data_IF_455941122417
#
_entry.id   IF_455941122417
#
_cell.length_a   1.000
_cell.length_b   1.000
_cell.length_c   1.000
_cell.angle_alpha   90.00
_cell.angle_beta   90.00
_cell.angle_gamma   90.00
#
_symmetry.space_group_name_H-M   'P 1'
#
loop_
_entity.id
_entity.type
_entity.pdbx_description
1 polymer ?
#
# COMPACT_ATOMS: atom_id res chain seq x y z
N UNK A 1 3.30 12.46 15.47
CA UNK A 1 3.86 11.57 14.25
C UNK A 1 5.08 10.70 14.77
N UNK A 2 4.60 9.58 14.33
CA UNK A 2 5.99 7.96 15.18
C UNK A 2 5.42 7.09 14.12
N UNK A 3 6.51 7.41 13.27
CA UNK A 3 6.88 6.62 11.77
C UNK A 3 7.69 6.40 11.08
N UNK A 4 9.14 6.76 12.06
CA UNK A 4 10.17 6.84 11.26
C UNK A 4 10.92 5.69 11.25
N UNK A 5 10.35 4.67 12.31
CA UNK A 5 11.10 3.20 12.06
C UNK A 5 9.95 2.80 12.16
N UNK A 6 9.66 1.51 10.99
CA UNK A 6 8.68 0.59 10.97
C UNK A 6 8.48 -0.80 11.23
N UNK A 7 10.33 -0.96 11.82
CA UNK A 7 10.52 -2.26 12.91
C UNK A 7 9.92 -2.10 14.40
N UNK A 8 9.86 -0.83 14.17
CA UNK A 8 9.32 -0.76 15.92
C UNK A 8 7.68 -1.02 16.12
N UNK A 9 7.26 -1.15 14.85
CA UNK A 9 5.37 -1.57 14.80
C UNK A 9 5.31 -2.86 15.59
N UNK A 10 4.39 -2.11 16.30
CA UNK A 10 4.14 -3.63 17.14
C UNK A 10 2.47 -4.24 16.74
N UNK A 11 1.89 -2.91 16.05
CA UNK A 11 0.60 -3.18 15.53
C UNK A 11 0.19 -4.63 14.10
N UNK A 12 -0.78 -4.95 14.16
CA UNK A 12 -0.82 -5.66 12.34
C UNK A 12 -0.76 -4.64 11.37
N UNK A 13 -0.39 -5.29 10.33
CA UNK A 13 0.13 -4.63 9.09
C UNK A 13 -1.78 -3.94 8.38
N UNK A 14 -1.85 -2.62 8.23
CA UNK A 14 -2.88 -2.56 7.47
C UNK A 14 -3.29 -3.31 6.46
N UNK A 15 -4.98 -3.10 6.18
CA UNK A 15 -5.43 -3.94 5.15
C UNK A 15 -5.31 -3.76 3.87
N UNK A 16 -5.03 -3.99 3.43
CA UNK A 16 -5.15 -3.80 1.69
C UNK A 16 -5.98 -3.16 1.35
N UNK A 17 -5.45 -2.01 0.10
CA UNK A 17 -6.64 -0.96 -0.10
C UNK A 17 -6.53 -0.49 -1.89
N UNK A 18 -7.33 -0.22 -2.09
CA UNK A 18 -7.65 0.32 -3.86
C UNK A 18 -6.83 1.63 -3.73
N UNK A 19 -6.44 2.15 -4.60
CA UNK A 19 -6.37 3.62 -4.71
C UNK A 19 -6.91 3.52 -6.42
N UNK A 20 -7.36 4.59 -6.49
CA UNK A 20 -7.91 5.38 -7.75
C UNK A 20 -6.76 6.24 -8.74
N UNK A 21 -6.56 6.39 -9.56
CA UNK A 21 -6.01 7.18 -10.11
C UNK A 21 -6.62 7.00 -11.78
N UNK A 22 -6.24 8.71 -12.00
CA UNK A 22 -6.58 9.58 -13.51
C UNK A 22 -6.16 7.93 -14.58
N UNK A 23 -6.45 7.16 -15.23
CA UNK A 23 -6.14 6.28 -15.99
C UNK A 23 -6.55 4.70 -15.89
N UNK A 24 -7.33 4.33 -14.26
CA UNK A 24 -7.27 3.31 -13.48
C UNK A 24 -7.27 3.27 -12.12
N UNK A 25 -6.66 1.94 -11.49
CA UNK A 25 -7.02 1.90 -10.58
C UNK A 25 -5.57 0.77 -10.09
N UNK A 26 -4.92 0.87 -8.87
CA UNK A 26 -4.53 -0.48 -8.62
C UNK A 26 -4.71 -0.76 -6.97
N UNK A 27 -4.96 -1.98 -6.46
CA UNK A 27 -4.62 -2.73 -4.57
C UNK A 27 -3.14 -2.73 -4.72
N UNK A 28 -3.12 -2.51 -3.60
CA UNK A 28 -1.74 -2.55 -2.46
C UNK A 28 -1.86 -2.80 -0.92
N UNK A 29 -0.79 -3.26 -0.88
CA UNK A 29 -0.84 -3.42 1.05
C UNK A 29 0.34 -3.01 1.43
N UNK A 30 0.37 -2.32 2.54
CA UNK A 30 1.78 -1.62 3.17
C UNK A 30 2.26 -2.87 4.64
N UNK A 31 3.59 -3.36 3.80
CA UNK A 31 4.29 -3.48 5.02
C UNK A 31 4.85 -2.90 5.64
N UNK A 32 4.21 -2.74 6.99
CA UNK A 32 5.12 -1.56 8.15
C UNK A 32 6.62 -2.23 8.35
N UNK A 33 6.36 -3.26 8.74
CA UNK A 33 7.52 -3.73 9.50
C UNK A 33 9.06 -3.72 8.41
N UNK A 34 8.09 -3.72 7.34
CA UNK A 34 9.38 -3.68 6.03
C UNK A 34 9.62 -2.45 5.41
N UNK A 35 8.81 -1.71 5.56
CA UNK A 35 9.14 -0.16 5.24
C UNK A 35 9.08 -0.54 3.75
N UNK A 36 7.57 -1.05 3.61
CA UNK A 36 7.29 -1.42 1.52
C UNK A 36 5.82 -0.97 1.26
N UNK A 37 5.53 -0.79 0.42
CA UNK A 37 4.30 -1.10 0.47
C UNK A 37 4.57 -1.51 -1.62
N UNK A 38 3.72 -2.74 -1.32
CA UNK A 38 3.51 -3.55 -2.77
C UNK A 38 2.13 -3.29 -3.61
N UNK A 39 2.34 -3.05 -4.79
CA UNK A 39 1.17 -3.28 -5.74
C UNK A 39 0.82 -4.34 -6.06
N UNK A 40 -0.42 -5.37 -5.99
CA UNK A 40 -0.26 -5.98 -6.47
C UNK A 40 -1.48 -6.70 -7.45
N UNK A 41 -2.29 -5.67 -7.78
CA UNK A 41 -2.66 -5.77 -9.19
C UNK A 41 -3.15 -4.17 -9.69
N UNK A 42 -2.86 -3.83 -11.16
CA UNK A 42 -2.94 -2.56 -11.68
C UNK A 42 -4.50 -3.05 -12.99
N UNK A 43 -5.17 -1.96 -12.93
CA UNK A 43 -6.18 -1.84 -13.73
C UNK A 43 -6.16 -0.67 -14.77
N UNK A 44 -6.18 -0.81 -15.89
CA UNK A 44 -5.90 0.35 -17.23
C UNK A 44 -7.04 0.71 -17.23
N UNK A 45 -7.61 1.59 -17.52
CA UNK A 45 -8.63 1.66 -18.42
C UNK A 45 -8.95 2.80 -19.45
N UNK A 46 -7.40 2.90 -19.79
CA UNK A 46 -7.29 3.61 -20.86
C UNK A 46 -6.30 2.84 -21.69
N UNK A 47 -7.13 2.77 -23.57
CA UNK A 47 -6.88 2.35 -24.36
C UNK A 47 -6.87 3.29 -25.45
#
# INVERSE_FOLDING_TARGET
MQYLDGTAWQGPNPKSADMRVPGGMFSYTIIIRKERVYVLQITCLDF
#
